data_IF_538383287071
#
_entry.id   IF_538383287071
#
_cell.length_a   1.000
_cell.length_b   1.000
_cell.length_c   1.000
_cell.angle_alpha   90.00
_cell.angle_beta   90.00
_cell.angle_gamma   90.00
#
_symmetry.space_group_name_H-M   'P 1'
#
loop_
_entity.id
_entity.type
_entity.pdbx_description
1 polymer ?
#
# COMPACT_ATOMS: atom_id res chain seq x y z
N UNK A 1 23.45 6.19 -8.98
CA UNK A 1 22.17 4.78 -9.57
C UNK A 1 20.79 4.50 -8.70
N UNK A 2 19.94 4.91 -9.67
CA UNK A 2 18.22 4.51 -9.04
C UNK A 2 17.49 5.46 -10.03
N UNK A 3 16.95 4.84 -11.22
CA UNK A 3 16.69 3.66 -11.63
C UNK A 3 16.14 3.66 -13.31
N UNK A 4 17.15 3.20 -14.25
CA UNK A 4 16.30 3.24 -15.31
C UNK A 4 15.37 2.69 -16.16
N UNK A 5 14.62 2.71 -16.74
CA UNK A 5 13.35 2.46 -17.56
C UNK A 5 11.92 2.21 -17.22
N UNK A 6 11.37 2.36 -18.38
CA UNK A 6 9.89 2.26 -18.46
C UNK A 6 8.96 2.96 -17.99
N UNK A 7 8.06 4.52 -18.08
CA UNK A 7 7.25 5.03 -17.68
C UNK A 7 6.06 4.72 -16.01
N UNK A 8 6.71 4.28 -15.16
CA UNK A 8 6.04 4.44 -13.46
C UNK A 8 6.08 5.53 -13.26
N UNK A 9 5.01 6.31 -13.27
CA UNK A 9 4.42 7.57 -12.53
C UNK A 9 4.54 7.02 -11.04
N UNK A 10 5.55 7.76 -10.20
CA UNK A 10 5.34 8.08 -8.83
C UNK A 10 5.56 9.27 -8.75
N UNK A 11 4.37 9.67 -8.14
CA UNK A 11 4.78 10.91 -7.06
C UNK A 11 4.57 10.91 -6.04
N UNK A 12 5.87 11.29 -5.13
CA UNK A 12 5.90 11.55 -3.82
C UNK A 12 5.73 12.89 -3.39
N UNK A 13 5.01 13.21 -2.38
CA UNK A 13 4.99 14.37 -1.81
C UNK A 13 5.09 14.52 -0.15
N UNK A 14 6.31 15.34 0.38
CA UNK A 14 6.95 15.00 1.51
C UNK A 14 7.33 13.13 2.27
N UNK A 15 7.54 12.20 1.85
CA UNK A 15 7.27 10.83 1.72
C UNK A 15 8.55 10.71 1.81
N UNK A 16 8.62 9.29 2.42
CA UNK A 16 10.17 8.99 2.52
C UNK A 16 10.10 6.95 1.93
N UNK A 17 10.79 7.26 1.09
CA UNK A 17 11.13 5.48 0.75
C UNK A 17 12.92 5.18 0.68
N UNK A 18 12.80 4.47 1.40
CA UNK A 18 14.61 3.71 1.44
C UNK A 18 14.33 1.76 1.41
N UNK A 19 15.54 1.32 1.78
CA UNK A 19 15.75 0.16 1.62
C UNK A 19 16.05 -0.31 0.45
N UNK A 20 15.33 -1.80 0.21
CA UNK A 20 15.26 -2.42 -1.10
C UNK A 20 13.23 -2.28 -1.57
N UNK A 21 12.67 -1.09 -1.16
CA UNK A 21 11.54 -1.03 -1.66
C UNK A 21 11.22 -0.74 -3.48
N UNK A 22 10.15 -1.41 -3.47
CA UNK A 22 9.62 -1.38 -5.28
C UNK A 22 8.49 -0.52 -5.02
N UNK A 23 8.66 0.37 -6.26
CA UNK A 23 7.54 1.13 -6.15
C UNK A 23 7.18 1.82 -7.81
N UNK A 24 6.04 1.69 -8.13
CA UNK A 24 5.15 1.78 -9.33
C UNK A 24 4.05 2.59 -9.60
N UNK A 25 3.45 3.05 -10.16
CA UNK A 25 2.17 2.99 -10.41
C UNK A 25 1.44 3.87 -9.15
N UNK A 26 2.19 4.76 -8.34
CA UNK A 26 1.80 4.64 -7.05
C UNK A 26 1.75 6.58 -6.46
N UNK A 27 0.35 6.82 -5.90
CA UNK A 27 0.83 8.27 -5.06
C UNK A 27 1.08 7.71 -3.63
N UNK A 28 2.20 8.66 -3.31
CA UNK A 28 2.61 8.50 -1.86
C UNK A 28 2.93 9.63 -1.02
N UNK A 29 2.27 10.32 -0.34
CA UNK A 29 2.35 11.70 0.39
C UNK A 29 1.85 11.96 1.49
N UNK A 30 2.52 13.17 2.18
CA UNK A 30 2.00 13.48 3.46
C UNK A 30 2.46 12.94 4.83
N UNK A 31 4.02 12.53 4.80
CA UNK A 31 4.94 11.65 5.47
C UNK A 31 4.79 10.10 5.17
N UNK A 32 3.87 9.82 4.45
CA UNK A 32 4.43 8.39 4.20
C UNK A 32 5.53 7.53 3.68
N UNK A 33 5.71 6.27 4.62
CA UNK A 33 6.87 5.89 4.67
C UNK A 33 6.73 4.54 4.27
N UNK A 34 7.90 4.36 3.22
CA UNK A 34 8.07 2.60 2.09
C UNK A 34 9.00 2.25 2.13
N UNK A 35 9.50 1.15 3.32
CA UNK A 35 10.61 0.55 3.46
C UNK A 35 10.85 -0.79 3.86
N UNK A 36 12.31 -1.19 3.72
CA UNK A 36 12.52 -2.60 3.76
C UNK A 36 12.51 -3.14 1.98
N UNK A 37 11.67 -4.46 2.09
CA UNK A 37 11.51 -5.44 0.84
C UNK A 37 10.44 -4.68 0.69
N UNK A 38 9.79 -3.62 0.84
CA UNK A 38 8.29 -3.82 0.43
C UNK A 38 7.97 -3.80 -0.89
N UNK A 39 6.74 -3.83 -1.72
CA UNK A 39 6.46 -4.11 -3.12
C UNK A 39 5.19 -2.97 -3.37
N UNK A 40 5.08 -2.30 -3.77
CA UNK A 40 3.60 -1.11 -4.35
C UNK A 40 3.69 -1.04 -5.56
N UNK A 41 2.68 -1.57 -6.35
CA UNK A 41 2.58 -2.20 -7.59
C UNK A 41 1.27 -1.49 -8.39
N UNK A 42 0.95 -0.36 -8.75
CA UNK A 42 -0.67 -0.52 -9.47
C UNK A 42 -0.40 -0.53 -10.94
N UNK A 43 -0.75 0.15 -11.84
CA UNK A 43 -1.08 -0.69 -13.36
C UNK A 43 -1.25 0.57 -14.37
N UNK A 44 -1.60 0.95 -15.40
CA UNK A 44 -2.39 1.56 -16.27
C UNK A 44 -3.36 2.13 -15.96
N UNK A 45 -4.00 1.29 -15.44
CA UNK A 45 -5.78 2.29 -15.24
C UNK A 45 -5.96 2.80 -13.70
N UNK A 46 -4.68 1.64 -12.56
CA UNK A 46 -5.29 1.76 -11.31
C UNK A 46 -3.75 1.94 -10.71
N UNK A 47 -3.74 3.23 -9.94
CA UNK A 47 -2.66 3.48 -9.21
C UNK A 47 -2.51 3.07 -7.79
N UNK A 48 -1.68 2.62 -6.86
CA UNK A 48 -1.94 2.89 -5.58
C UNK A 48 -1.91 4.28 -4.68
N UNK A 49 -2.16 4.27 -3.98
CA UNK A 49 -2.30 5.69 -3.22
C UNK A 49 -1.87 5.57 -1.42
N UNK A 50 -1.05 6.13 -1.31
CA UNK A 50 -0.56 5.96 0.15
C UNK A 50 -0.30 7.50 0.96
N UNK A 51 -1.26 7.74 2.05
CA UNK A 51 -1.21 8.74 2.49
C UNK A 51 -1.39 9.05 3.87
N UNK A 52 -1.25 10.56 4.42
CA UNK A 52 -0.93 10.59 5.90
C UNK A 52 0.47 10.19 6.95
N UNK A 53 0.47 9.18 7.41
CA UNK A 53 1.40 8.72 8.51
C UNK A 53 1.70 7.54 8.02
N UNK A 54 1.00 7.12 6.94
CA UNK A 54 1.03 5.42 6.62
C UNK A 54 2.08 4.71 6.36
N UNK A 55 2.33 3.74 6.72
CA UNK A 55 3.79 2.96 6.73
C UNK A 55 3.53 1.62 5.93
N UNK A 56 4.11 1.40 4.89
CA UNK A 56 4.29 -0.12 4.07
C UNK A 56 5.85 -0.35 4.34
N UNK A 57 6.26 -2.14 4.62
CA UNK A 57 7.23 -2.41 5.56
C UNK A 57 7.82 -3.70 5.89
N UNK A 58 8.84 -4.46 6.04
CA UNK A 58 8.88 -5.62 5.76
C UNK A 58 8.86 -6.06 4.33
N UNK A 59 8.39 -7.27 4.10
CA UNK A 59 7.85 -7.75 2.75
C UNK A 59 6.77 -7.70 2.13
N UNK A 60 5.92 -6.28 2.53
CA UNK A 60 4.53 -6.11 2.13
C UNK A 60 4.82 -6.24 0.85
N UNK A 61 3.07 -6.68 0.49
CA UNK A 61 3.10 -6.11 -0.64
C UNK A 61 1.77 -5.46 -1.28
N UNK A 62 1.62 -4.19 -1.68
CA UNK A 62 -0.06 -3.56 -2.10
C UNK A 62 -0.38 -3.47 -3.78
N UNK A 63 -0.61 -4.15 -4.16
CA UNK A 63 -1.09 -4.40 -5.62
C UNK A 63 -2.40 -3.81 -5.95
N UNK A 64 -2.75 -3.11 -6.99
CA UNK A 64 -4.03 -2.23 -7.71
C UNK A 64 -4.73 -4.00 -8.33
N UNK A 65 -5.88 -3.86 -8.25
CA UNK A 65 -6.73 -4.63 -8.96
C UNK A 65 -6.75 -4.44 -10.21
N UNK A 66 -7.39 -5.53 -11.70
CA UNK A 66 -7.52 -5.52 -13.00
C UNK A 66 -8.75 -4.66 -13.03
N UNK A 67 -9.62 -4.63 -11.77
CA UNK A 67 -11.08 -4.62 -11.99
C UNK A 67 -10.86 -2.77 -12.26
N UNK A 68 -12.53 -2.07 -12.86
CA UNK A 68 -12.68 -0.57 -12.55
C UNK A 68 -12.24 -0.03 -11.39
N UNK A 69 -12.18 1.00 -10.48
CA UNK A 69 -11.84 1.69 -9.63
C UNK A 69 -11.07 0.60 -8.49
N UNK A 70 -9.99 -0.49 -8.84
CA UNK A 70 -9.70 -1.04 -8.34
C UNK A 70 -8.03 -0.23 -7.71
N UNK A 71 -8.69 0.34 -7.22
CA UNK A 71 -7.77 1.65 -6.21
C UNK A 71 -7.04 1.18 -4.65
N UNK A 72 -5.99 0.35 -4.78
CA UNK A 72 -5.70 0.00 -3.42
C UNK A 72 -5.07 1.95 -2.90
N UNK A 73 -5.77 2.05 -1.05
CA UNK A 73 -5.74 2.91 -0.72
C UNK A 73 -5.76 3.05 0.77
N UNK A 74 -4.38 3.82 1.21
CA UNK A 74 -3.66 3.92 2.59
C UNK A 74 -3.49 4.97 3.38
N UNK A 75 -4.77 5.02 4.13
CA UNK A 75 -4.85 6.54 4.75
C UNK A 75 -4.46 6.43 6.45
N UNK A 76 -4.06 7.89 7.19
CA UNK A 76 -3.95 7.75 8.28
C UNK A 76 -2.36 6.98 8.83
N UNK A 77 -2.81 6.98 10.43
CA UNK A 77 -2.00 5.80 10.94
C UNK A 77 -1.37 4.45 9.95
N UNK A 78 -2.20 4.02 8.70
CA UNK A 78 -2.35 2.49 8.59
C UNK A 78 -0.88 1.97 8.14
N UNK A 79 -0.81 0.98 8.67
CA UNK A 79 0.30 -0.19 8.77
C UNK A 79 0.07 -1.64 7.70
N UNK A 80 0.95 -1.62 6.95
CA UNK A 80 1.22 -3.08 6.03
C UNK A 80 2.62 -3.39 6.10
N UNK A 81 2.80 -4.63 7.07
CA UNK A 81 3.78 -5.10 7.46
C UNK A 81 3.91 -6.37 6.92
N UNK A 82 5.18 -7.03 7.30
CA UNK A 82 5.96 -8.49 7.28
C UNK A 82 5.38 -9.03 5.80
N UNK A 83 4.47 -10.05 5.55
CA UNK A 83 4.20 -10.65 4.79
C UNK A 83 2.86 -10.50 4.11
N UNK A 84 2.11 -8.97 4.78
CA UNK A 84 0.40 -9.22 4.01
C UNK A 84 0.82 -8.24 2.84
N UNK A 85 -0.57 -8.51 2.05
CA UNK A 85 -1.11 -8.78 0.58
C UNK A 85 -2.24 -8.08 0.53
N UNK A 86 -2.43 -6.76 0.13
CA UNK A 86 -3.13 -6.18 -0.09
C UNK A 86 -3.36 -6.01 -1.52
N UNK A 87 -4.64 -6.36 -2.38
CA UNK A 87 -4.80 -6.23 -3.49
C UNK A 87 -6.60 -5.65 -3.79
N UNK A 88 -6.44 -5.46 -4.86
CA UNK A 88 -7.89 -4.26 -5.15
C UNK A 88 -8.16 -3.23 -5.32
N UNK A 89 -9.40 -2.60 -4.69
CA UNK A 89 -9.70 -1.48 -4.29
C UNK A 89 -9.86 -2.25 -2.48
N UNK A 90 -9.35 -1.55 -1.89
CA UNK A 90 -8.91 -1.79 -0.54
C UNK A 90 -8.55 -0.17 0.02
N UNK A 91 -9.48 -0.09 1.35
CA UNK A 91 -9.60 1.80 1.60
C UNK A 91 -8.98 1.37 3.42
N UNK A 92 -7.61 1.52 3.62
CA UNK A 92 -7.34 0.80 5.06
C UNK A 92 -7.25 2.69 5.66
N UNK A 93 -7.99 2.80 7.06
CA UNK A 93 -8.41 4.25 7.73
C UNK A 93 -8.33 3.69 8.92
N UNK A 94 -7.59 4.19 9.89
CA UNK A 94 -7.38 4.25 11.11
C UNK A 94 -8.97 5.01 11.55
N UNK A 95 -9.77 4.34 11.87
CA UNK A 95 -10.94 4.75 12.49
C UNK A 95 -11.64 3.60 12.49
N UNK A 96 -12.00 2.44 13.28
CA UNK A 96 -12.95 1.54 13.05
C UNK A 96 -13.55 1.27 14.68
N UNK A 97 -14.39 1.98 14.71
CA UNK A 97 -15.21 1.58 16.21
C UNK A 97 -15.79 0.10 16.07
N UNK A 98 -15.80 -0.68 15.17
CA UNK A 98 -16.18 -2.31 15.05
C UNK A 98 -15.03 -2.85 15.20
N UNK A 99 -14.11 -3.45 15.97
CA UNK A 99 -13.15 -4.48 16.30
C UNK A 99 -13.24 -5.43 15.27
N UNK A 100 -14.76 -6.09 14.83
CA UNK A 100 -14.50 -7.17 14.11
C UNK A 100 -14.37 -7.28 12.75
N UNK A 101 -14.25 -5.72 11.99
CA UNK A 101 -14.09 -5.20 10.73
C UNK A 101 -13.12 -4.66 10.12
N UNK A 102 -12.16 -4.06 10.94
CA UNK A 102 -10.81 -3.21 10.76
C UNK A 102 -9.73 -3.46 11.99
N UNK A 103 -9.16 -4.49 11.79
CA UNK A 103 -7.50 -4.08 12.88
C UNK A 103 -6.85 -3.67 11.97
N UNK A 104 -6.81 -2.38 11.73
CA UNK A 104 -5.38 -0.60 11.52
C UNK A 104 -4.01 -1.60 11.84
N UNK A 105 -3.39 -3.07 12.08
CA UNK A 105 -1.97 -3.54 11.14
C UNK A 105 -2.67 -4.62 10.41
N UNK A 106 -1.85 -4.65 9.71
CA UNK A 106 -1.98 -5.87 8.55
C UNK A 106 -0.25 -6.72 8.83
N UNK A 107 -0.76 -7.21 9.77
CA UNK A 107 0.41 -7.97 10.58
C UNK A 107 0.06 -9.77 9.90
N UNK A 108 1.16 -10.32 9.04
CA UNK A 108 0.33 -12.04 8.72
C UNK A 108 1.51 -12.83 9.39
N UNK A 109 1.02 -12.82 11.16
CA UNK A 109 1.29 -13.95 11.72
C UNK A 109 0.79 -15.05 11.22
N UNK A 110 1.04 -15.99 10.13
CA UNK A 110 0.49 -16.98 9.89
C UNK A 110 -0.93 -17.33 8.39
N UNK A 111 -0.47 -17.23 7.31
CA UNK A 111 -1.71 -17.53 6.66
C UNK A 111 -3.30 -16.35 6.90
N UNK A 112 -3.28 -15.44 7.09
CA UNK A 112 -4.56 -14.77 6.53
C UNK A 112 -4.41 -13.80 5.18
N UNK A 113 -5.08 -14.04 3.92
CA UNK A 113 -5.04 -13.41 2.95
C UNK A 113 -5.82 -12.36 2.89
N UNK A 114 -5.77 -11.29 3.16
CA UNK A 114 -6.28 -10.16 3.20
C UNK A 114 -7.15 -9.85 2.25
N UNK A 115 -8.04 -10.83 1.23
CA UNK A 115 -9.04 -10.27 0.42
C UNK A 115 -9.98 -9.27 0.77
N UNK A 116 -9.12 -8.04 0.64
CA UNK A 116 -11.00 -7.09 0.39
C UNK A 116 -11.63 -7.28 -0.20
N UNK A 117 -12.63 -7.75 0.12
CA UNK A 117 -13.94 -8.00 -0.67
C UNK A 117 -14.53 -6.65 -1.05
N UNK A 118 -14.17 -6.04 -1.96
CA UNK A 118 -15.37 -5.02 -2.81
C UNK A 118 -16.65 -5.49 -2.26
N UNK A 119 -17.54 -4.68 -1.62
CA UNK A 119 -19.14 -4.61 -2.22
C UNK A 119 -19.13 -3.35 -2.84
#
# INVERSE_FOLDING_TARGET
>A
MIAQGLAARVLVHQAQIYGDAVVRYAFIEHRAEVFDFASIEGNEENNVWLCDCAKVYGHAQVKAGIEEDAIPTIHYSSQVAEYAIVKGNCVLKTSCLDWRKCRGTWRTDSARRARCNTR
#
